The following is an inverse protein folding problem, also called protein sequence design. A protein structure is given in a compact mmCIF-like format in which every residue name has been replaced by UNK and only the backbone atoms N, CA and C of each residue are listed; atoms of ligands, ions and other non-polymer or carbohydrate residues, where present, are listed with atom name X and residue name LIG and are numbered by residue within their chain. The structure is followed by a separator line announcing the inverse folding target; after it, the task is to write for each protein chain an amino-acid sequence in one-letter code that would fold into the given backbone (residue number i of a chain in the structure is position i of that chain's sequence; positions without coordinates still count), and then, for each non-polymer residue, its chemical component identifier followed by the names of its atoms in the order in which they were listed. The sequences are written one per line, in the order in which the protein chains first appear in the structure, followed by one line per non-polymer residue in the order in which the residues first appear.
data_IF_532402108359
#
_entry.id   IF_532402108359
#
_cell.length_a   1.000
_cell.length_b   1.000
_cell.length_c   1.000
_cell.angle_alpha   90.00
_cell.angle_beta   90.00
_cell.angle_gamma   90.00
#
_symmetry.space_group_name_H-M   'P 1'
#
loop_
_entity.id
_entity.type
_entity.pdbx_description
1 polymer ?
#
# COMPACT_ATOMS: atom_id res chain seq x y z
N UNK A 1 62.78 -49.74 -12.85
CA UNK A 1 61.57 -49.81 -13.48
C UNK A 1 60.15 -49.02 -12.81
N UNK A 2 60.27 -47.80 -13.52
CA UNK A 2 58.96 -47.16 -12.94
C UNK A 2 58.63 -46.80 -11.67
N UNK A 3 58.40 -45.57 -10.69
CA UNK A 3 57.80 -44.82 -10.52
C UNK A 3 55.80 -44.50 -10.33
N UNK A 4 56.17 -44.15 -9.32
CA UNK A 4 55.09 -42.98 -9.21
C UNK A 4 55.02 -42.71 -7.62
N UNK A 5 55.09 -41.10 -7.94
CA UNK A 5 55.00 -40.19 -6.76
C UNK A 5 53.51 -40.11 -6.27
N UNK A 6 53.09 -39.74 -5.25
CA UNK A 6 52.17 -38.53 -5.11
C UNK A 6 52.48 -38.22 -3.82
N UNK A 7 52.17 -36.79 -3.24
CA UNK A 7 52.53 -35.98 -1.91
C UNK A 7 51.78 -36.12 -0.77
N UNK A 8 52.37 -36.26 0.34
CA UNK A 8 51.56 -35.92 1.77
C UNK A 8 51.55 -34.73 1.99
N UNK A 9 50.13 -34.44 2.05
CA UNK A 9 49.04 -33.04 2.61
C UNK A 9 49.42 -32.70 3.84
N UNK A 10 50.27 -31.76 4.65
CA UNK A 10 50.28 -31.33 6.02
C UNK A 10 48.35 -31.23 6.22
N UNK A 11 47.99 -31.49 7.61
CA UNK A 11 46.41 -30.73 7.77
C UNK A 11 46.60 -28.68 8.06
N UNK A 12 46.10 -28.47 7.23
CA UNK A 12 46.00 -26.94 7.34
C UNK A 12 44.80 -26.47 8.31
N UNK A 13 45.30 -26.44 9.74
CA UNK A 13 43.83 -25.61 10.36
C UNK A 13 43.83 -24.03 9.82
N UNK A 14 43.05 -24.06 9.68
CA UNK A 14 42.44 -22.46 9.17
C UNK A 14 41.54 -22.08 10.57
N UNK A 15 42.53 -21.12 10.89
CA UNK A 15 41.83 -20.26 12.35
C UNK A 15 41.02 -19.13 11.48
N UNK A 16 39.63 -19.20 11.47
CA UNK A 16 38.99 -18.62 11.28
C UNK A 16 38.70 -17.35 12.58
N UNK A 17 39.48 -16.01 12.26
CA UNK A 17 39.33 -15.04 13.33
C UNK A 17 38.12 -14.11 12.74
N UNK A 18 36.83 -14.72 13.14
CA UNK A 18 35.65 -13.87 12.80
C UNK A 18 35.60 -12.55 13.78
N UNK A 19 36.24 -11.65 13.30
CA UNK A 19 36.29 -10.59 14.18
C UNK A 19 34.32 -10.03 14.44
N UNK A 20 33.74 -10.19 15.30
CA UNK A 20 32.13 -9.72 14.68
C UNK A 20 32.95 -7.95 16.13
N UNK A 21 32.43 -7.25 15.42
CA UNK A 21 32.74 -6.14 15.98
C UNK A 21 30.78 -5.82 16.33
N UNK A 22 30.83 -6.32 17.51
CA UNK A 22 29.74 -5.74 18.56
C UNK A 22 29.30 -4.52 18.46
N UNK A 23 28.70 -3.67 17.49
CA UNK A 23 28.59 -1.99 17.89
C UNK A 23 27.41 -2.23 18.84
N UNK A 24 27.49 -2.38 20.55
CA UNK A 24 26.48 -2.38 21.24
C UNK A 24 26.66 -0.58 21.19
N UNK A 25 25.61 -0.23 20.43
CA UNK A 25 24.57 1.47 20.65
C UNK A 25 23.48 1.20 22.10
N UNK A 26 24.04 1.27 22.97
CA UNK A 26 23.44 1.40 24.12
C UNK A 26 22.12 1.66 24.35
N UNK A 27 20.79 1.16 24.16
CA UNK A 27 19.48 1.80 24.46
C UNK A 27 19.43 2.39 26.38
N UNK A 28 19.68 3.76 25.86
CA UNK A 28 18.74 4.68 26.55
C UNK A 28 17.38 5.16 26.14
N UNK A 29 16.49 3.94 26.68
CA UNK A 29 14.90 3.99 26.60
C UNK A 29 14.28 5.33 27.06
N UNK A 30 14.93 6.80 26.27
CA UNK A 30 14.16 8.14 26.50
C UNK A 30 12.57 7.49 26.55
N UNK A 31 11.67 7.85 28.03
CA UNK A 31 11.13 8.51 28.46
C UNK A 31 10.97 9.95 28.22
N UNK A 32 10.94 10.08 26.88
CA UNK A 32 10.45 11.71 26.20
C UNK A 32 9.18 11.50 26.26
N UNK A 33 8.17 11.28 26.64
CA UNK A 33 6.57 11.20 25.83
C UNK A 33 6.83 13.28 26.19
N UNK A 34 6.24 13.09 25.22
CA UNK A 34 5.47 15.16 25.23
C UNK A 34 6.61 15.91 25.13
N UNK A 35 7.69 15.81 24.95
CA UNK A 35 8.30 17.07 24.60
C UNK A 35 7.86 17.55 23.30
N UNK A 36 7.00 19.05 23.81
CA UNK A 36 7.00 20.11 22.35
C UNK A 36 8.27 20.66 21.84
N UNK A 37 9.34 20.01 20.75
CA UNK A 37 10.71 20.27 20.47
C UNK A 37 9.78 21.64 20.31
N UNK A 38 10.17 22.79 20.56
CA UNK A 38 9.54 24.12 19.98
C UNK A 38 11.17 24.35 19.65
N UNK A 39 12.00 24.07 19.53
CA UNK A 39 13.16 24.42 19.10
C UNK A 39 12.82 25.12 17.38
N UNK A 40 13.10 26.81 17.42
CA UNK A 40 12.70 27.61 15.90
C UNK A 40 14.06 27.15 15.33
N UNK A 41 14.81 26.23 14.98
CA UNK A 41 16.25 25.68 14.03
C UNK A 41 16.12 24.65 13.81
N UNK A 42 15.17 23.70 13.30
CA UNK A 42 14.94 22.56 12.87
C UNK A 42 15.63 22.99 11.78
N UNK A 43 17.50 22.66 11.39
CA UNK A 43 17.94 22.86 9.96
C UNK A 43 17.30 22.24 9.16
N UNK A 44 17.13 22.44 8.03
CA UNK A 44 16.38 21.71 7.15
C UNK A 44 16.81 22.07 5.78
N UNK A 45 17.89 21.31 5.44
CA UNK A 45 18.84 21.02 4.02
C UNK A 45 17.71 20.36 3.39
N UNK A 46 17.14 20.91 2.18
CA UNK A 46 16.41 20.65 0.95
C UNK A 46 17.27 19.20 -0.10
N UNK A 47 16.86 18.44 0.88
CA UNK A 47 17.55 17.10 0.41
C UNK A 47 16.34 15.89 -0.63
N UNK A 48 16.61 15.64 -1.91
CA UNK A 48 15.99 14.94 -2.61
C UNK A 48 15.72 13.48 -1.45
N UNK A 49 14.72 12.92 -1.06
CA UNK A 49 14.49 11.85 -0.28
C UNK A 49 13.38 10.79 -1.41
N UNK A 50 13.70 9.61 -1.08
CA UNK A 50 13.47 8.60 -1.70
C UNK A 50 11.59 8.60 -1.66
N UNK A 51 10.82 9.70 -1.37
CA UNK A 51 9.57 9.20 -1.43
C UNK A 51 9.39 8.76 0.60
N UNK A 52 10.20 8.08 1.31
CA UNK A 52 9.94 7.22 2.52
C UNK A 52 9.55 5.88 1.77
N UNK A 53 9.59 5.25 1.38
CA UNK A 53 9.60 3.77 1.08
C UNK A 53 9.49 3.06 2.66
N UNK A 54 8.45 2.45 2.34
CA UNK A 54 8.04 1.16 3.68
C UNK A 54 8.11 1.91 5.09
N UNK A 55 8.76 2.87 5.19
CA UNK A 55 8.73 2.85 6.29
C UNK A 55 8.01 3.89 7.06
N UNK A 56 7.32 5.46 6.22
CA UNK A 56 6.64 6.13 6.18
C UNK A 56 4.99 6.32 5.87
N UNK A 57 4.48 6.60 6.63
CA UNK A 57 2.99 6.95 5.58
C UNK A 57 2.86 8.11 5.97
N UNK A 58 2.08 8.60 4.86
CA UNK A 58 1.47 9.35 4.42
C UNK A 58 0.08 9.61 5.06
N UNK A 59 0.28 11.42 5.83
CA UNK A 59 -0.94 11.48 6.55
C UNK A 59 -1.86 13.06 6.15
N UNK A 60 -1.12 13.73 5.49
CA UNK A 60 -1.89 14.18 4.59
C UNK A 60 -1.11 14.79 2.85
N UNK A 61 -2.23 14.54 2.39
CA UNK A 61 -1.33 14.94 0.80
C UNK A 61 -2.56 15.95 -0.19
N UNK A 62 -1.70 16.92 -0.74
CA UNK A 62 -2.60 18.07 -1.17
C UNK A 62 -1.72 18.01 -2.36
N UNK A 63 -1.72 18.70 -3.75
CA UNK A 63 -1.41 19.01 -4.79
C UNK A 63 0.17 18.49 -5.08
N UNK A 64 0.33 16.89 -5.04
CA UNK A 64 1.92 16.08 -4.99
C UNK A 64 2.52 16.77 -3.53
N UNK A 65 2.00 17.47 -2.64
CA UNK A 65 3.10 17.86 -1.31
C UNK A 65 2.59 16.66 -0.55
N UNK A 66 2.97 16.41 0.71
CA UNK A 66 2.86 15.24 1.93
C UNK A 66 3.35 15.87 2.75
N UNK A 67 2.64 15.42 4.09
CA UNK A 67 3.08 15.42 5.36
C UNK A 67 2.68 13.69 5.83
N UNK A 68 4.34 13.58 6.27
CA UNK A 68 4.77 12.35 6.17
C UNK A 68 5.40 11.59 7.71
N UNK A 69 4.36 10.54 8.35
CA UNK A 69 5.06 10.26 9.45
C UNK A 69 5.96 9.14 9.52
N UNK A 70 7.24 8.84 10.56
CA UNK A 70 8.27 8.04 10.21
C UNK A 70 7.60 6.82 11.40
N UNK A 71 7.48 5.23 10.81
CA UNK A 71 6.61 4.57 11.97
C UNK A 71 7.47 4.26 13.39
N UNK A 72 8.75 4.71 13.44
CA UNK A 72 9.76 4.38 14.27
C UNK A 72 9.84 5.29 15.21
N UNK A 73 10.12 5.88 14.68
CA UNK A 73 10.70 7.66 15.71
C UNK A 73 9.47 8.77 15.48
N UNK A 74 8.10 8.06 15.00
CA UNK A 74 7.04 9.23 15.36
C UNK A 74 6.98 10.67 14.64
N UNK A 75 8.38 10.93 14.15
CA UNK A 75 8.78 11.82 13.41
C UNK A 75 8.17 12.81 11.99
N UNK A 76 7.91 13.95 12.05
CA UNK A 76 7.22 14.09 10.27
C UNK A 76 8.09 15.09 9.71
N UNK A 77 7.73 14.95 8.58
CA UNK A 77 8.18 16.00 7.69
C UNK A 77 7.31 16.15 6.42
N UNK A 78 7.57 17.53 5.45
CA UNK A 78 6.99 17.62 4.81
C UNK A 78 7.99 17.61 3.72
N UNK A 79 7.65 17.04 2.32
CA UNK A 79 7.92 16.83 0.92
C UNK A 79 6.82 17.26 -0.17
N UNK A 80 7.85 17.80 -1.31
CA UNK A 80 7.00 18.15 -1.97
C UNK A 80 6.86 17.35 -3.17
N UNK A 81 5.79 17.81 -4.53
CA UNK A 81 5.88 17.08 -5.17
C UNK A 81 6.88 16.18 -6.24
N UNK A 82 7.98 17.12 -5.93
CA UNK A 82 9.67 16.03 -6.74
C UNK A 82 10.36 15.47 -5.04
N UNK A 83 9.43 15.02 -4.13
CA UNK A 83 10.15 14.62 -3.33
C UNK A 83 11.17 15.35 -2.24
N UNK A 84 11.22 16.66 -2.58
CA UNK A 84 12.20 17.13 -1.75
C UNK A 84 11.88 17.60 -0.57
N UNK A 85 12.51 17.51 0.59
CA UNK A 85 12.09 18.09 2.14
C UNK A 85 12.15 19.22 1.91
N UNK A 86 10.61 19.65 2.32
CA UNK A 86 10.75 21.36 2.61
C UNK A 86 10.60 21.69 4.05
N UNK A 87 10.19 20.23 5.18
CA UNK A 87 10.27 20.86 6.80
C UNK A 87 10.66 19.31 7.30
N UNK A 88 11.28 20.05 8.56
CA UNK A 88 10.52 18.21 9.61
C UNK A 88 10.52 18.60 11.22
N UNK A 89 9.92 17.74 12.07
CA UNK A 89 9.63 18.37 13.35
C UNK A 89 8.74 17.70 13.64
N UNK A 90 8.16 17.87 14.56
CA UNK A 90 6.46 17.39 15.19
C UNK A 90 5.55 17.60 14.14
N UNK A 91 4.17 16.68 14.05
CA UNK A 91 3.25 16.74 13.28
C UNK A 91 3.04 18.13 13.24
N UNK A 92 2.70 18.94 14.25
CA UNK A 92 2.28 20.61 14.44
C UNK A 92 3.22 21.35 13.43
N UNK A 93 4.31 21.30 14.14
CA UNK A 93 5.59 21.90 12.73
C UNK A 93 5.08 21.54 11.69
N UNK A 94 4.91 20.65 11.01
CA UNK A 94 4.62 20.09 9.61
C UNK A 94 3.55 20.29 9.48
N UNK A 95 2.31 20.46 10.32
CA UNK A 95 1.32 20.95 9.83
C UNK A 95 1.09 22.72 9.91
N UNK A 96 1.32 23.26 10.21
CA UNK A 96 1.52 25.10 9.94
C UNK A 96 2.97 25.20 9.13
N UNK A 97 3.57 24.94 8.78
CA UNK A 97 4.79 24.75 7.32
C UNK A 97 3.74 24.33 6.35
N UNK A 98 3.00 23.42 5.98
CA UNK A 98 1.87 22.96 5.04
C UNK A 98 0.68 23.93 5.09
N UNK A 99 0.22 24.68 6.04
CA UNK A 99 -0.31 25.27 5.75
C UNK A 99 -0.15 26.55 5.11
N UNK A 100 1.39 27.37 5.65
CA UNK A 100 1.59 28.40 5.09
C UNK A 100 2.43 28.12 3.63
N UNK A 101 2.15 26.84 3.46
CA UNK A 101 2.82 26.74 1.67
C UNK A 101 1.62 27.02 0.93
N UNK A 102 0.13 26.25 1.89
CA UNK A 102 -0.92 26.55 0.90
C UNK A 102 -1.16 27.76 0.66
N UNK A 103 -1.55 28.66 1.94
CA UNK A 103 -1.50 30.40 2.04
C UNK A 103 -0.79 31.18 0.91
N UNK A 104 0.71 30.74 0.52
CA UNK A 104 1.73 31.16 -0.45
C UNK A 104 1.19 30.91 -2.01
N UNK A 105 0.28 29.80 -2.33
CA UNK A 105 -0.03 29.79 -3.55
C UNK A 105 1.10 28.31 -3.74
N UNK A 106 1.41 27.61 -3.32
CA UNK A 106 2.84 26.45 -3.29
C UNK A 106 1.92 25.09 -3.61
N UNK A 107 1.14 24.75 -2.75
CA UNK A 107 0.29 23.77 -2.76
C UNK A 107 -1.20 24.19 -3.37
N UNK A 108 -1.77 23.66 -4.46
CA UNK A 108 -2.48 23.94 -5.33
C UNK A 108 -3.82 23.20 -4.11
N UNK A 109 -5.29 24.21 -3.95
CA UNK A 109 -6.47 23.25 -3.36
C UNK A 109 -6.57 22.45 -4.21
N UNK A 110 -7.66 21.27 -3.23
CA UNK A 110 -8.10 19.93 -3.49
C UNK A 110 -9.45 20.41 -4.54
N UNK A 111 -9.44 19.59 -5.62
CA UNK A 111 -10.63 19.62 -6.59
C UNK A 111 -11.72 18.90 -6.21
N UNK A 112 -12.81 19.32 -6.48
CA UNK A 112 -14.18 18.23 -5.54
C UNK A 112 -14.03 17.33 -6.21
N UNK A 113 -13.79 16.56 -6.88
CA UNK A 113 -13.31 14.94 -7.15
C UNK A 113 -11.68 14.52 -6.65
N UNK A 114 -12.01 13.51 -6.02
CA UNK A 114 -11.02 12.67 -5.41
C UNK A 114 -10.76 11.31 -5.63
N UNK A 115 -9.28 10.99 -6.30
CA UNK A 115 -9.55 9.59 -6.72
C UNK A 115 -8.07 8.73 -5.70
N UNK A 116 -8.14 8.38 -4.84
CA UNK A 116 -7.23 7.73 -4.25
C UNK A 116 -7.34 6.26 -4.46
N UNK A 117 -5.57 5.94 -4.58
CA UNK A 117 -5.18 4.84 -4.57
C UNK A 117 -4.24 3.90 -4.11
N UNK A 118 -4.59 2.93 -3.36
CA UNK A 118 -4.18 2.01 -2.41
C UNK A 118 -3.36 0.82 -2.90
N UNK A 119 -2.21 0.90 -2.11
CA UNK A 119 -1.40 -0.50 -2.66
C UNK A 119 -1.11 -1.96 -2.20
N UNK A 120 -0.46 -2.54 -2.29
CA UNK A 120 -0.71 -4.04 -1.60
C UNK A 120 0.44 -3.85 -0.57
N UNK A 121 0.54 -4.69 0.40
CA UNK A 121 1.99 -5.18 1.22
C UNK A 121 3.18 -5.29 0.06
N UNK A 122 4.22 -4.94 0.78
CA UNK A 122 5.50 -4.89 0.37
C UNK A 122 5.99 -3.80 -0.70
N UNK A 123 4.75 -3.30 -1.22
CA UNK A 123 4.83 -2.14 -2.50
C UNK A 123 5.16 -0.84 -1.86
N UNK A 124 4.98 -0.05 -2.47
CA UNK A 124 4.92 1.31 -2.36
C UNK A 124 4.23 2.31 -3.07
N UNK A 125 3.27 3.42 -2.86
CA UNK A 125 2.86 3.83 -3.79
C UNK A 125 2.89 3.82 -5.76
N UNK A 126 4.35 3.93 -5.34
CA UNK A 126 4.96 3.66 -6.80
C UNK A 126 4.47 2.38 -7.72
N UNK A 127 4.10 1.44 -7.28
CA UNK A 127 3.18 0.15 -7.95
C UNK A 127 2.05 0.82 -8.91
N UNK A 128 1.56 2.07 -8.66
CA UNK A 128 0.23 2.54 -8.76
C UNK A 128 0.51 3.69 -9.75
N UNK A 129 1.57 3.81 -10.32
CA UNK A 129 2.06 4.78 -11.39
C UNK A 129 1.26 5.40 -12.51
N UNK A 130 1.85 4.07 -12.85
CA UNK A 130 1.10 3.43 -14.20
C UNK A 130 -0.45 4.09 -14.25
N UNK A 131 -1.31 3.30 -13.37
CA UNK A 131 -3.15 3.67 -13.30
C UNK A 131 -2.86 5.22 -12.82
N UNK A 132 -2.38 5.61 -11.75
CA UNK A 132 -2.52 7.16 -11.31
C UNK A 132 -1.95 8.32 -12.93
N UNK A 133 -1.36 7.85 -13.36
CA UNK A 133 -1.25 8.64 -14.99
C UNK A 133 -1.79 8.52 -15.56
N UNK A 134 -2.43 7.26 -15.90
CA UNK A 134 -3.94 6.81 -16.54
C UNK A 134 -4.97 7.75 -16.28
N UNK A 135 -5.29 7.77 -14.80
CA UNK A 135 -6.86 8.50 -14.37
C UNK A 135 -5.88 10.35 -14.68
N UNK A 136 -5.00 10.53 -14.55
CA UNK A 136 -4.77 12.11 -13.88
C UNK A 136 -4.83 12.37 -15.32
N UNK A 137 -4.75 12.02 -15.96
CA UNK A 137 -4.94 12.65 -17.38
C UNK A 137 -6.08 12.38 -18.39
N UNK A 138 -7.04 11.49 -17.67
CA UNK A 138 -8.59 10.98 -18.52
C UNK A 138 -9.80 11.83 -17.42
N UNK A 139 -9.26 12.43 -16.28
CA UNK A 139 -10.55 13.26 -14.98
C UNK A 139 -10.14 14.40 -14.40
N UNK A 140 -11.02 15.17 -14.67
CA UNK A 140 -11.21 16.39 -13.80
C UNK A 140 -10.69 16.12 -12.32
N UNK A 141 -9.96 15.50 -11.81
CA UNK A 141 -9.87 14.92 -10.26
C UNK A 141 -8.36 14.72 -9.62
N UNK A 142 -8.32 15.11 -8.68
CA UNK A 142 -7.22 14.85 -7.92
C UNK A 142 -7.00 13.01 -7.84
N UNK A 143 -5.69 12.99 -8.03
CA UNK A 143 -5.25 11.55 -8.37
C UNK A 143 -4.34 11.62 -7.23
N UNK A 144 -4.23 10.99 -5.87
CA UNK A 144 -3.49 10.84 -5.16
C UNK A 144 -3.38 8.99 -5.05
N UNK A 145 -1.77 8.99 -4.92
CA UNK A 145 -1.45 7.56 -4.39
C UNK A 145 -0.85 7.58 -2.94
N UNK A 146 -1.87 6.96 -2.35
CA UNK A 146 -1.31 7.51 -0.43
C UNK A 146 -0.22 6.06 -0.55
N UNK A 147 0.92 6.63 0.12
CA UNK A 147 1.52 5.48 0.69
C UNK A 147 1.82 5.60 2.33
N UNK A 148 1.72 4.03 2.35
CA UNK A 148 1.81 3.45 4.07
C UNK A 148 2.83 2.93 4.06
N UNK A 149 3.32 2.71 5.58
CA UNK A 149 3.75 1.58 5.48
C UNK A 149 3.60 0.12 6.13
N UNK A 150 3.49 -0.59 4.97
CA UNK A 150 2.33 -1.25 4.22
C UNK A 150 2.96 -2.74 5.82
N UNK A 151 4.20 -3.20 5.62
CA UNK A 151 4.64 -3.97 6.56
C UNK A 151 4.92 -4.12 7.88
N UNK A 152 4.64 -2.98 8.44
CA UNK A 152 4.72 -2.05 9.74
C UNK A 152 4.32 -2.17 10.50
N UNK A 153 2.61 -2.14 10.12
CA UNK A 153 1.43 -2.17 11.01
C UNK A 153 0.48 -2.70 10.84
N UNK A 154 -0.48 -2.96 11.94
CA UNK A 154 -1.67 -3.81 11.52
C UNK A 154 -2.55 -2.93 10.52
N UNK A 155 -3.78 -4.10 10.00
CA UNK A 155 -4.69 -3.66 8.94
C UNK A 155 -5.56 -2.45 9.54
N UNK A 156 -5.65 -2.48 10.84
CA UNK A 156 -6.74 -1.91 11.61
C UNK A 156 -5.97 -0.48 12.01
N UNK A 157 -4.42 -0.37 12.28
CA UNK A 157 -3.84 0.69 11.97
C UNK A 157 -4.21 1.37 10.81
N UNK A 158 -3.65 0.60 9.57
CA UNK A 158 -3.60 1.25 8.17
C UNK A 158 -5.00 1.67 7.72
N UNK A 159 -6.16 1.08 8.65
CA UNK A 159 -7.50 1.61 8.25
C UNK A 159 -7.49 2.94 9.22
N UNK A 160 -6.90 3.41 10.55
CA UNK A 160 -7.46 4.12 11.30
C UNK A 160 -7.08 5.85 10.49
N UNK A 161 -5.00 5.39 9.55
CA UNK A 161 -4.47 6.13 8.80
C UNK A 161 -5.06 6.36 7.99
N UNK A 162 -5.91 5.73 6.91
CA UNK A 162 -6.31 6.07 5.97
C UNK A 162 -7.87 6.78 6.09
N UNK A 163 -8.69 6.75 7.70
CA UNK A 163 -9.81 7.66 7.96
C UNK A 163 -8.84 8.67 8.23
N UNK A 164 -7.58 9.28 8.69
CA UNK A 164 -7.17 10.20 8.95
C UNK A 164 -6.85 11.11 8.01
N UNK A 165 -6.37 10.28 6.70
CA UNK A 165 -5.94 11.07 5.31
C UNK A 165 -7.31 11.47 5.09
N UNK A 166 -8.59 10.61 4.92
CA UNK A 166 -9.71 11.42 4.80
C UNK A 166 -10.36 12.58 5.70
N UNK A 167 -10.12 13.32 6.48
CA UNK A 167 -10.09 13.87 7.14
C UNK A 167 -9.86 15.33 6.61
N UNK A 168 -8.82 15.46 5.54
CA UNK A 168 -8.07 16.60 5.39
C UNK A 168 -8.90 16.75 4.17
N UNK A 169 -9.96 15.82 3.45
CA UNK A 169 -10.31 16.26 2.47
C UNK A 169 -11.57 17.04 2.38
N UNK A 170 -11.72 18.18 1.69
CA UNK A 170 -13.16 19.22 1.78
C UNK A 170 -14.36 18.12 2.00
N UNK A 171 -15.21 18.62 2.89
CA UNK A 171 -16.48 17.85 2.81
C UNK A 171 -17.68 17.73 1.98
N UNK A 172 -17.81 18.78 0.88
CA UNK A 172 -18.33 17.90 -0.18
C UNK A 172 -17.74 16.94 -1.43
N UNK A 173 -16.47 16.92 -1.07
CA UNK A 173 -15.73 16.16 -2.05
C UNK A 173 -16.42 14.70 -2.46
N UNK A 174 -16.72 14.64 -3.48
CA UNK A 174 -16.91 13.09 -4.38
C UNK A 174 -15.13 11.96 -4.15
N UNK A 175 -15.49 11.25 -3.43
CA UNK A 175 -13.83 10.22 -3.38
C UNK A 175 -14.64 8.89 -4.19
N UNK A 176 -13.44 8.85 -4.80
CA UNK A 176 -13.73 7.24 -5.42
C UNK A 176 -12.12 6.86 -4.98
N UNK A 177 -12.25 5.07 -4.91
CA UNK A 177 -11.11 4.55 -4.35
C UNK A 177 -10.71 3.69 -5.31
N UNK A 178 -9.58 3.14 -5.90
CA UNK A 178 -9.07 2.48 -6.35
C UNK A 178 -8.09 1.64 -5.06
N UNK A 179 -8.40 0.33 -4.76
CA UNK A 179 -7.38 -0.42 -3.82
C UNK A 179 -7.29 -1.75 -5.27
N UNK A 180 -5.56 -2.28 -4.50
CA UNK A 180 -4.89 -3.25 -5.04
C UNK A 180 -4.57 -4.12 -4.00
N UNK A 181 -4.78 -5.23 -3.59
CA UNK A 181 -4.49 -6.45 -3.04
C UNK A 181 -4.85 -6.29 -1.64
N UNK A 182 -4.16 -5.87 -0.19
CA UNK A 182 -3.76 -5.40 0.60
C UNK A 182 -4.71 -3.87 0.57
N UNK A 183 -4.59 -3.12 0.29
CA UNK A 183 -5.11 -1.80 0.00
C UNK A 183 -6.76 -1.81 0.37
N UNK A 184 -7.37 -2.84 -1.04
CA UNK A 184 -9.02 -2.99 -0.88
C UNK A 184 -9.30 -3.37 1.33
N UNK A 185 -8.11 -4.41 1.61
CA UNK A 185 -8.64 -5.01 2.71
C UNK A 185 -8.56 -3.50 4.21
N UNK A 186 -7.71 -2.82 3.39
CA UNK A 186 -7.96 -2.02 4.48
C UNK A 186 -8.63 -0.89 4.53
N UNK A 187 -9.77 -0.67 3.18
CA UNK A 187 -10.86 0.17 2.79
C UNK A 187 -11.89 -1.10 3.65
N UNK A 188 -12.12 -1.99 3.74
CA UNK A 188 -12.95 -2.72 3.94
C UNK A 188 -13.16 -2.81 5.86
N UNK A 189 -11.88 -2.33 6.42
CA UNK A 189 -11.60 -2.38 7.89
C UNK A 189 -11.89 -1.60 8.08
N UNK A 190 -11.30 -0.18 7.68
CA UNK A 190 -12.65 1.07 7.77
C UNK A 190 -13.46 0.71 7.73
N UNK A 191 -14.27 0.65 6.72
CA UNK A 191 -15.42 0.37 6.54
C UNK A 191 -15.97 -0.25 7.71
N UNK A 192 -16.06 -1.14 8.51
CA UNK A 192 -16.70 -1.76 9.33
C UNK A 192 -17.10 -0.90 10.31
N UNK A 193 -16.10 0.13 10.26
CA UNK A 193 -16.57 0.75 12.26
C UNK A 193 -17.22 2.64 11.19
N UNK A 194 -16.66 2.81 10.22
CA UNK A 194 -16.98 4.42 9.79
C UNK A 194 -17.33 4.12 8.32
N UNK A 195 -18.31 5.25 8.21
CA UNK A 195 -18.45 5.15 7.10
C UNK A 195 -18.80 6.83 6.59
N UNK A 196 -18.59 7.12 5.16
CA UNK A 196 -18.27 8.47 4.75
C UNK A 196 -18.92 8.46 3.26
N UNK A 197 -20.01 9.38 3.30
CA UNK A 197 -20.92 9.86 2.13
C UNK A 197 -20.12 10.34 1.30
N UNK A 198 -18.92 10.87 1.01
CA UNK A 198 -18.29 11.60 0.47
C UNK A 198 -17.84 10.22 -0.38
N UNK A 199 -17.61 9.31 -0.32
CA UNK A 199 -16.79 7.97 -0.97
C UNK A 199 -18.30 7.25 -1.62
N UNK A 200 -17.83 7.54 -3.49
CA UNK A 200 -18.98 7.51 -4.21
C UNK A 200 -18.88 5.84 -5.00
N UNK A 201 -17.85 5.56 -5.33
CA UNK A 201 -17.25 4.02 -6.10
C UNK A 201 -16.04 3.83 -5.43
N UNK A 202 -16.10 2.73 -5.67
CA UNK A 202 -14.70 1.85 -5.32
C UNK A 202 -14.18 0.82 -7.02
N UNK A 203 -13.20 0.48 -7.24
CA UNK A 203 -12.88 -0.32 -7.67
C UNK A 203 -11.83 -1.51 -6.68
N UNK A 204 -11.74 -2.53 -6.92
CA UNK A 204 -10.86 -3.51 -6.37
C UNK A 204 -10.47 -4.68 -7.12
N UNK A 205 -8.77 -3.81 -7.29
CA UNK A 205 -7.73 -4.90 -7.88
C UNK A 205 -7.18 -5.88 -7.47
N UNK A 206 -7.28 -7.23 -7.31
CA UNK A 206 -7.00 -8.86 -7.20
C UNK A 206 -7.46 -8.66 -5.61
N UNK A 207 -8.09 -8.33 -4.88
CA UNK A 207 -8.80 -8.18 -3.39
C UNK A 207 -8.79 -9.54 -2.54
N UNK A 208 -7.61 -9.82 -1.71
CA UNK A 208 -8.10 -11.28 -1.21
C UNK A 208 -8.97 -11.02 0.15
N UNK A 209 -10.28 -11.26 -0.58
CA UNK A 209 -11.56 -10.71 -0.08
C UNK A 209 -12.24 -11.72 0.83
N UNK A 210 -11.75 -13.27 0.51
CA UNK A 210 -11.77 -13.94 1.08
C UNK A 210 -10.39 -14.61 1.85
N UNK A 211 -9.12 -13.86 1.94
CA UNK A 211 -8.17 -14.23 2.40
C UNK A 211 -7.24 -14.48 1.09
N UNK A 212 -6.10 -15.47 1.24
CA UNK A 212 -4.97 -15.40 0.42
C UNK A 212 -4.60 -17.15 0.71
N UNK A 213 -4.60 -17.67 0.34
CA UNK A 213 -3.86 -19.89 0.46
C UNK A 213 -2.93 -19.43 0.10
N UNK A 214 -2.04 -18.83 -0.90
CA UNK A 214 -0.84 -18.22 -0.48
C UNK A 214 -0.11 -17.70 0.31
N UNK A 215 -1.24 -16.94 1.00
CA UNK A 215 -0.22 -16.46 2.43
C UNK A 215 -0.29 -16.83 3.56
N UNK A 216 -1.25 -18.08 3.54
CA UNK A 216 -1.59 -19.25 4.46
C UNK A 216 -0.58 -20.10 4.30
N UNK A 217 -0.27 -20.73 3.35
CA UNK A 217 0.52 -21.69 2.97
C UNK A 217 2.40 -20.97 3.24
N UNK A 218 2.02 -19.92 3.07
CA UNK A 218 3.65 -19.68 3.50
C UNK A 218 4.37 -18.68 4.07
N UNK A 219 2.96 -18.99 5.82
CA UNK A 219 2.78 -18.02 6.84
C UNK A 219 3.86 -18.52 7.81
N UNK A 220 4.05 -20.15 7.60
CA UNK A 220 5.27 -20.64 8.84
C UNK A 220 6.43 -20.63 8.16
N UNK A 221 6.73 -19.47 7.16
CA UNK A 221 8.40 -19.69 6.90
C UNK A 221 8.72 -18.46 7.53
N UNK A 222 9.93 -18.25 8.51
CA UNK A 222 9.87 -17.08 9.27
C UNK A 222 10.86 -15.56 8.17
N UNK A 223 11.11 -16.55 7.32
CA UNK A 223 12.08 -15.54 6.16
C UNK A 223 10.54 -14.83 4.99
N UNK A 224 9.97 -15.50 5.03
CA UNK A 224 8.78 -14.79 4.32
C UNK A 224 7.81 -13.87 5.03
N UNK A 225 7.92 -14.53 6.36
CA UNK A 225 6.93 -13.39 7.65
C UNK A 225 7.66 -11.82 8.12
N UNK A 226 8.96 -11.85 7.82
CA UNK A 226 10.43 -11.19 7.45
C UNK A 226 9.54 -9.98 6.35
N UNK A 227 9.40 -10.28 5.49
CA UNK A 227 9.00 -9.61 4.17
C UNK A 227 7.73 -9.00 3.87
N UNK A 228 6.93 -10.06 4.52
CA UNK A 228 5.55 -8.98 4.47
C UNK A 228 4.68 -8.76 5.35
N UNK A 229 5.80 -8.74 6.87
CA UNK A 229 5.38 -7.87 8.09
C UNK A 229 4.62 -8.23 8.74
N UNK A 230 3.85 -7.28 9.44
CA UNK A 230 2.19 -7.47 10.73
C UNK A 230 1.52 -7.69 9.78
N UNK A 231 1.42 -6.94 8.88
CA UNK A 231 0.08 -6.90 7.88
C UNK A 231 -0.09 -8.34 7.11
N UNK A 232 1.07 -9.22 6.54
CA UNK A 232 1.10 -10.18 6.11
C UNK A 232 0.67 -11.13 6.52
N UNK A 233 1.22 -11.31 8.18
CA UNK A 233 0.45 -12.59 9.21
C UNK A 233 -1.23 -11.96 9.65
N UNK A 234 -1.60 -11.12 9.44
CA UNK A 234 -3.24 -10.64 9.33
C UNK A 234 -3.71 -11.21 7.87
N UNK A 235 -3.26 -11.32 7.05
CA UNK A 235 -3.59 -11.54 5.63
C UNK A 235 -3.63 -13.37 5.70
N UNK A 236 -2.67 -13.55 6.11
CA UNK A 236 -2.80 -15.38 6.18
C UNK A 236 -2.93 -15.97 6.85
N UNK A 237 -2.67 -16.47 8.43
CA UNK A 237 -3.16 -17.00 9.39
C UNK A 237 -4.23 -16.68 10.19
N UNK A 238 -4.12 -15.22 10.17
CA UNK A 238 -5.24 -14.20 11.03
C UNK A 238 -6.15 -13.92 9.97
N UNK A 239 -6.53 -14.80 8.83
CA UNK A 239 -7.37 -14.06 8.35
C UNK A 239 -9.02 -13.86 9.25
N UNK A 240 -9.09 -15.03 9.32
CA UNK A 240 -10.69 -15.74 9.94
C UNK A 240 -11.16 -14.87 11.07
N UNK A 241 -10.16 -14.19 11.71
CA UNK A 241 -10.45 -13.36 12.81
C UNK A 241 -10.59 -11.78 12.49
N UNK A 242 -9.97 -11.54 10.84
CA UNK A 242 -9.73 -10.82 10.17
C UNK A 242 -10.86 -10.12 9.96
N UNK A 243 -11.26 -11.25 8.95
CA UNK A 243 -12.30 -10.90 7.98
C UNK A 243 -13.89 -10.64 9.04
N UNK A 244 -14.34 -10.89 10.58
CA UNK A 244 -15.29 -10.96 11.18
C UNK A 244 -15.34 -9.02 11.18
N UNK A 245 -14.15 -8.36 11.08
CA UNK A 245 -13.63 -7.13 11.49
C UNK A 245 -13.94 -6.21 9.97
N UNK A 246 -14.03 -6.84 9.01
CA UNK A 246 -14.13 -6.50 7.84
C UNK A 246 -15.52 -6.02 7.10
N UNK A 247 -15.76 -4.46 7.09
CA UNK A 247 -17.09 -3.93 6.59
C UNK A 247 -17.13 -4.68 4.72
N UNK A 248 -18.05 -4.51 4.46
CA UNK A 248 -18.94 -4.96 2.89
C UNK A 248 -18.96 -3.34 2.65
N UNK A 249 -18.66 -2.61 1.46
CA UNK A 249 -18.94 -1.22 0.79
C UNK A 249 -20.19 -0.97 0.73
N UNK A 250 -21.14 0.02 0.99
CA UNK A 250 -22.29 0.22 0.69
C UNK A 250 -22.63 0.96 0.05
N UNK A 251 -21.73 1.44 -1.23
CA UNK A 251 -21.80 1.86 -1.70
C UNK A 251 -21.23 1.58 -3.55
N UNK A 252 -21.44 1.32 -5.02
CA UNK A 252 -20.91 0.89 -5.86
C UNK A 252 -19.48 0.77 -5.76
N UNK A 253 -19.50 -0.32 -6.07
CA UNK A 253 -17.77 -1.39 -5.77
C UNK A 253 -18.07 -2.28 -6.94
N UNK A 254 -16.55 -2.51 -8.30
CA UNK A 254 -16.62 -3.13 -8.62
C UNK A 254 -14.92 -4.02 -8.27
N UNK A 255 -14.70 -5.33 -8.67
CA UNK A 255 -14.15 -6.37 -8.58
C UNK A 255 -13.02 -6.92 -9.59
N UNK A 256 -12.13 -6.52 -10.28
CA UNK A 256 -11.45 -6.49 -11.56
C UNK A 256 -10.32 -8.05 -10.77
N UNK A 257 -10.61 -9.34 -11.06
CA UNK A 257 -9.65 -10.12 -11.07
C UNK A 257 -8.09 -11.01 -11.60
N UNK A 258 -7.19 -11.11 -11.53
CA UNK A 258 -6.53 -11.91 -12.08
C UNK A 258 -6.39 -12.96 -12.49
N UNK A 259 -6.25 -13.42 -13.59
CA UNK A 259 -5.68 -14.82 -13.76
C UNK A 259 -4.70 -14.53 -14.62
N UNK A 260 -3.80 -16.19 -15.19
CA UNK A 260 -3.11 -16.14 -15.95
C UNK A 260 -3.99 -17.56 -16.68
N UNK A 261 -4.12 -17.22 -18.16
CA UNK A 261 -4.46 -18.54 -19.34
C UNK A 261 -3.49 -19.07 -20.02
N UNK A 262 -2.20 -18.75 -19.37
CA UNK A 262 -0.99 -19.82 -20.18
C UNK A 262 -0.57 -20.30 -18.68
N UNK A 263 -0.52 -22.09 -19.01
CA UNK A 263 -0.27 -23.06 -18.25
C UNK A 263 1.47 -23.22 -18.12
N UNK A 264 2.14 -22.13 -18.78
CA UNK A 264 3.30 -22.33 -18.46
C UNK A 264 4.11 -21.76 -17.28
N UNK A 265 3.58 -20.76 -16.27
CA UNK A 265 3.30 -20.65 -15.26
C UNK A 265 2.28 -20.46 -14.54
N UNK A 266 2.31 -21.60 -13.24
CA UNK A 266 1.84 -22.14 -12.74
C UNK A 266 2.05 -21.72 -10.73
N UNK A 267 0.82 -21.37 -9.92
CA UNK A 267 1.59 -21.71 -8.41
C UNK A 267 0.38 -22.70 -7.90
N UNK A 268 1.33 -23.84 -7.78
CA UNK A 268 0.61 -25.30 -6.76
C UNK A 268 0.08 -24.81 -5.66
N UNK A 269 0.12 -24.29 -5.17
CA UNK A 269 -0.56 -23.80 -3.89
C UNK A 269 -2.12 -23.14 -3.91
N UNK A 270 -2.24 -22.97 -5.24
CA UNK A 270 -3.45 -22.51 -5.89
C UNK A 270 -4.05 -22.83 -6.78
N UNK A 271 -5.68 -23.65 -5.97
CA UNK A 271 -6.59 -24.25 -6.96
C UNK A 271 -7.62 -23.65 -8.05
N UNK A 272 -7.25 -23.81 -8.84
CA UNK A 272 -8.55 -22.97 -9.79
C UNK A 272 -7.63 -21.70 -10.65
N UNK A 273 -8.56 -20.85 -11.08
CA UNK A 273 -7.72 -19.88 -11.82
C UNK A 273 -7.32 -19.18 -10.98
N UNK A 274 -6.04 -18.19 -11.23
CA UNK A 274 -5.36 -16.99 -10.08
C UNK A 274 -4.29 -16.72 -10.66
N UNK A 275 -3.99 -15.51 -10.34
CA UNK A 275 -2.78 -14.34 -10.23
C UNK A 275 -1.32 -14.88 -10.08
N UNK A 276 -1.11 -16.27 -9.86
CA UNK A 276 0.27 -16.64 -8.69
C UNK A 276 -0.19 -15.90 -7.48
N UNK A 277 -0.72 -15.48 -7.10
CA UNK A 277 -1.16 -14.82 -5.23
C UNK A 277 -2.44 -15.21 -4.86
N UNK A 278 -3.73 -14.63 -5.63
CA UNK A 278 -4.85 -15.04 -5.26
C UNK A 278 -5.73 -15.58 -6.44
N UNK A 279 -6.88 -16.36 -5.60
CA UNK A 279 -7.41 -17.06 -6.57
C UNK A 279 -8.77 -16.31 -7.34
N UNK A 280 -9.17 -16.53 -8.22
CA UNK A 280 -10.44 -15.84 -8.77
C UNK A 280 -11.52 -15.65 -7.92
N UNK A 281 -11.93 -16.87 -7.15
CA UNK A 281 -12.69 -17.21 -6.09
C UNK A 281 -12.60 -16.12 -4.82
N UNK A 282 -10.92 -15.76 -4.43
CA UNK A 282 -10.72 -15.54 -3.16
C UNK A 282 -11.11 -14.26 -3.65
N UNK A 283 -11.00 -13.04 -4.74
CA UNK A 283 -11.72 -11.88 -4.82
C UNK A 283 -13.11 -11.51 -4.65
N UNK A 284 -13.89 -12.60 -4.86
CA UNK A 284 -15.54 -12.64 -4.38
C UNK A 284 -15.74 -11.78 -3.31
N UNK A 285 -16.62 -11.16 -3.39
CA UNK A 285 -17.22 -10.01 -2.44
C UNK A 285 -18.83 -10.12 -2.62
N UNK A 286 -19.66 -10.49 -2.11
CA UNK A 286 -21.12 -10.32 -2.35
C UNK A 286 -21.45 -8.72 -2.40
N UNK A 287 -22.79 -8.32 -2.73
CA UNK A 287 -22.10 -6.64 -3.60
C UNK A 287 -21.73 -6.18 -4.14
N UNK A 288 -20.95 -6.26 -4.96
CA UNK A 288 -20.32 -6.17 -6.19
C UNK A 288 -20.87 -6.07 -7.54
N UNK A 289 -21.26 -4.75 -7.91
CA UNK A 289 -21.89 -4.01 -8.85
C UNK A 289 -21.44 -4.82 -10.38
N UNK A 290 -19.95 -5.16 -10.45
CA UNK A 290 -19.88 -5.95 -11.68
C UNK A 290 -18.27 -6.40 -11.23
N UNK A 291 -17.91 -7.47 -12.22
CA UNK A 291 -17.49 -8.33 -11.79
C UNK A 291 -15.94 -8.47 -13.27
N UNK A 292 -15.40 -8.20 -13.47
CA UNK A 292 -14.08 -9.00 -14.64
C UNK A 292 -13.09 -9.52 -14.03
N UNK A 293 -12.61 -10.63 -15.14
CA UNK A 293 -11.21 -10.98 -14.99
C UNK A 293 -10.29 -10.44 -16.26
N UNK A 294 -8.87 -10.14 -15.50
CA UNK A 294 -7.91 -10.19 -16.59
C UNK A 294 -7.00 -10.85 -17.17
N UNK A 295 -6.40 -10.95 -17.78
CA UNK A 295 -5.03 -11.84 -18.60
C UNK A 295 -3.93 -11.41 -18.17
N UNK A 296 -3.63 -11.74 -16.40
CA UNK A 296 -2.31 -11.06 -15.50
C UNK A 296 -2.05 -11.33 -14.33
N UNK A 297 -0.76 -11.42 -13.90
CA UNK A 297 -0.18 -11.98 -12.50
C UNK A 297 -0.86 -10.47 -11.60
N UNK A 298 -0.67 -11.20 -10.19
CA UNK A 298 -0.69 -10.14 -8.94
C UNK A 298 0.21 -9.04 -8.92
N UNK A 299 0.84 -8.79 -9.50
CA UNK A 299 2.14 -7.84 -9.68
C UNK A 299 1.85 -7.02 -10.43
N UNK A 300 1.44 -7.74 -11.65
CA UNK A 300 0.96 -6.44 -13.34
C UNK A 300 -0.10 -5.85 -13.48
N UNK A 301 -1.33 -6.60 -12.44
CA UNK A 301 -2.71 -6.06 -12.94
C UNK A 301 -3.22 -4.85 -12.84
N UNK A 302 -2.74 -4.04 -12.22
CA UNK A 302 -2.63 -2.48 -12.22
C UNK A 302 -1.83 -1.55 -13.29
N UNK A 303 -1.54 -2.37 -14.00
CA UNK A 303 -0.76 -1.62 -15.25
C UNK A 303 -1.13 -2.42 -16.86
N UNK A 304 -2.03 -3.28 -16.35
CA UNK A 304 -2.66 -4.16 -17.56
C UNK A 304 -3.74 -3.10 -18.55
N UNK A 305 -3.83 -3.03 -19.61
CA UNK A 305 -4.22 -2.41 -20.08
C UNK A 305 -5.55 -2.06 -20.13
N UNK A 306 -6.95 -3.08 -20.00
CA UNK A 306 -7.72 -3.82 -19.58
C UNK A 306 -8.17 -3.29 -18.64
N UNK A 307 -7.55 -3.58 -17.15
CA UNK A 307 -8.06 -2.91 -16.13
C UNK A 307 -7.86 -1.60 -16.17
N UNK A 308 -6.80 -0.72 -16.52
CA UNK A 308 -6.90 0.49 -16.59
C UNK A 308 -8.09 1.31 -17.09
N UNK A 309 -8.59 0.79 -18.23
CA UNK A 309 -9.75 0.83 -19.33
C UNK A 309 -11.34 0.92 -18.00
N UNK A 310 -10.95 -0.24 -17.52
CA UNK A 310 -11.88 -0.34 -16.72
C UNK A 310 -12.26 -0.34 -15.58
N UNK A 311 -10.91 0.22 -14.51
CA UNK A 311 -10.98 1.30 -13.84
C UNK A 311 -11.36 2.62 -14.00
N UNK A 312 -11.10 3.17 -14.87
CA UNK A 312 -11.68 4.47 -15.81
C UNK A 312 -13.23 4.20 -15.80
N UNK A 313 -13.58 3.22 -16.40
CA UNK A 313 -15.50 3.04 -16.65
C UNK A 313 -15.71 3.23 -15.58
N UNK A 314 -15.75 2.35 -14.40
CA UNK A 314 -16.16 1.82 -13.52
C UNK A 314 -16.19 3.24 -12.59
N UNK A 315 -15.36 4.18 -12.08
CA UNK A 315 -14.92 5.39 -11.69
C UNK A 315 -16.39 6.00 -12.27
N UNK A 316 -16.44 6.24 -13.21
CA UNK A 316 -17.15 6.85 -14.29
C UNK A 316 -19.17 6.49 -14.36
N UNK A 317 -18.63 5.40 -14.50
CA UNK A 317 -19.98 5.49 -14.91
C UNK A 317 -20.91 4.04 -14.20
N UNK A 318 -20.21 3.39 -12.79
CA UNK A 318 -20.63 1.84 -12.53
C UNK A 318 -20.53 0.55 -13.17
N UNK A 319 -19.67 0.79 -14.21
CA UNK A 319 -19.76 -0.94 -14.87
C UNK A 319 -18.44 -0.58 -15.86
N UNK A 320 -17.70 -1.97 -15.54
CA UNK A 320 -16.84 -1.93 -16.05
C UNK A 320 -16.36 -2.05 -18.16
N UNK A 321 -17.84 -2.30 -18.92
CA UNK A 321 -17.95 -2.43 -20.05
C UNK A 321 -19.09 -1.82 -20.48
N UNK A 322 -20.12 -2.03 -19.58
CA UNK A 322 -21.35 -1.51 -20.23
C UNK A 322 -22.64 -1.51 -19.35
N UNK A 323 -23.36 -1.04 -19.37
CA UNK A 323 -24.87 -1.23 -17.92
C UNK A 323 -25.34 -2.81 -18.24
N UNK A 324 -25.33 -3.22 -19.73
CA UNK A 324 -25.89 -4.65 -20.22
C UNK A 324 -25.08 -5.63 -20.03
N UNK A 325 -24.18 -5.56 -20.03
CA UNK A 325 -23.25 -6.43 -19.70
C UNK A 325 -22.52 -6.84 -18.44
N UNK A 326 -22.63 -5.86 -17.15
CA UNK A 326 -22.66 -6.17 -15.77
C UNK A 326 -23.26 -7.40 -15.38
N UNK A 327 -21.55 -7.92 -14.56
CA UNK A 327 -21.77 -9.28 -13.87
C UNK A 327 -22.10 -8.88 -12.41
N UNK A 328 -22.92 -8.86 -11.66
CA UNK A 328 -22.63 -8.60 -10.47
C UNK A 328 -22.41 -9.37 -9.39
N UNK A 329 -22.10 -9.51 -8.32
CA UNK A 329 -21.65 -10.66 -7.65
C UNK A 329 -23.08 -10.89 -6.37
N UNK A 330 -23.38 -11.45 -6.50
CA UNK A 330 -24.94 -11.60 -5.20
C UNK A 330 -24.45 -12.00 -4.05
#
# INVERSE_FOLDING_TARGET
MALKHIYRKKPVKYIKRSVFVLLALTFAVSNISDAQDSSPLNINIPLRTLGGKQFWTDIRIQGGWRIQRNHYTNHCRVVDAKNIRQTWGSFDQCQQRFETFIEKGKIEPYKNKIIILLHGVIRTRNSLDTLGRYLKNRNAADVISWGYASTRQTISQHAEKFGELLSYFPVDAEIYLVGHSMGNVVVRRYLKNKQDKRIKRMVMLAPPNRGSAFSRAVNDNLLFETVWGVSGRELGGGFKKLEQQLGTPNFEFGIIAGHLESNLVHNPLLDGPNDLVVTVEETALSGGADFRTVNSTHTRIMNQRETLQYVQRFLKSGYFESPTTKKPIR
#
